data_IF_514692459235
#
_entry.id   IF_514692459235
#
_cell.length_a   1.000
_cell.length_b   1.000
_cell.length_c   1.000
_cell.angle_alpha   90.00
_cell.angle_beta   90.00
_cell.angle_gamma   90.00
#
_symmetry.space_group_name_H-M   'P 1'
#
loop_
_entity.id
_entity.type
_entity.pdbx_description
1 polymer ?
#
# COMPACT_ATOMS: atom_id res chain seq x y z
N UNK A 1 5.26 -36.04 -5.31
CA UNK A 1 4.34 -34.96 -5.21
C UNK A 1 3.45 -34.57 -4.32
N UNK A 2 4.62 -33.22 -3.42
CA UNK A 2 3.82 -32.75 -2.47
C UNK A 2 3.24 -31.92 -2.11
N UNK A 3 1.83 -32.15 -1.69
CA UNK A 3 0.75 -31.74 -1.59
C UNK A 3 1.21 -30.27 -1.14
N UNK A 4 1.31 -29.22 -1.37
CA UNK A 4 1.42 -28.06 -0.77
C UNK A 4 0.51 -27.79 0.02
N UNK A 5 1.02 -27.80 1.53
CA UNK A 5 0.11 -27.66 2.33
C UNK A 5 -0.82 -26.11 2.57
N UNK A 6 -1.09 -25.78 1.89
CA UNK A 6 -1.96 -24.25 1.53
C UNK A 6 -3.03 -24.34 2.18
N UNK A 7 -2.98 -23.50 3.44
CA UNK A 7 -4.26 -23.07 3.95
C UNK A 7 -5.59 -22.71 2.80
N UNK A 8 -6.62 -23.58 2.57
CA UNK A 8 -7.34 -23.12 1.62
C UNK A 8 -7.77 -21.37 1.68
N UNK A 9 -7.94 -21.19 2.78
CA UNK A 9 -8.55 -19.47 3.68
C UNK A 9 -7.51 -18.67 2.91
N UNK A 10 -6.30 -18.98 3.26
CA UNK A 10 -5.07 -18.23 3.14
C UNK A 10 -4.93 -18.46 1.14
N UNK A 11 -5.12 -19.23 1.04
CA UNK A 11 -5.05 -19.36 -0.78
C UNK A 11 -6.22 -18.65 -1.42
N UNK A 12 -7.25 -18.47 -0.94
CA UNK A 12 -8.43 -17.96 -1.13
C UNK A 12 -8.55 -16.31 -1.20
N UNK A 13 -7.70 -16.43 0.17
CA UNK A 13 -7.22 -14.47 0.37
C UNK A 13 -6.42 -14.15 -0.82
N UNK A 14 -4.88 -14.76 -0.79
CA UNK A 14 -4.18 -14.52 -1.97
C UNK A 14 -4.59 -14.53 -3.34
N UNK A 15 -5.72 -15.03 -3.78
CA UNK A 15 -6.32 -15.11 -4.78
C UNK A 15 -7.01 -13.88 -5.46
N UNK A 16 -7.67 -13.30 -3.84
CA UNK A 16 -8.48 -12.28 -4.35
C UNK A 16 -7.39 -10.59 -4.63
N UNK A 17 -6.25 -10.96 -3.58
CA UNK A 17 -5.18 -9.69 -3.80
C UNK A 17 -4.52 -10.12 -5.40
N UNK A 18 -4.63 -11.22 -5.82
CA UNK A 18 -3.64 -11.22 -7.19
C UNK A 18 -5.27 -10.57 -8.25
N UNK A 19 -6.44 -10.98 -7.82
CA UNK A 19 -7.50 -10.40 -8.89
C UNK A 19 -7.51 -9.08 -8.82
N UNK A 20 -7.37 -8.35 -7.79
CA UNK A 20 -6.98 -7.02 -7.63
C UNK A 20 -5.96 -6.25 -8.23
N UNK A 21 -5.18 -7.28 -8.51
CA UNK A 21 -3.67 -6.45 -8.42
C UNK A 21 -4.14 -6.58 -10.70
N UNK A 22 -4.60 -7.73 -10.50
CA UNK A 22 -4.47 -7.72 -11.75
C UNK A 22 -6.11 -6.97 -13.00
N UNK A 23 -6.71 -6.26 -11.66
CA UNK A 23 -7.93 -5.01 -12.19
C UNK A 23 -7.35 -3.63 -12.01
N UNK A 24 -6.11 -3.41 -11.61
CA UNK A 24 -5.28 -2.34 -11.01
C UNK A 24 -4.50 -2.22 -12.78
N UNK A 25 -4.75 -3.15 -13.97
CA UNK A 25 -3.60 -3.01 -14.76
C UNK A 25 -2.08 -4.43 -14.57
N UNK A 26 -2.24 -4.71 -13.54
CA UNK A 26 -0.59 -5.65 -13.15
C UNK A 26 0.49 -4.69 -13.24
N UNK A 27 0.61 -3.76 -12.30
CA UNK A 27 1.76 -2.91 -12.27
C UNK A 27 2.56 -3.82 -11.49
N UNK A 28 3.81 -3.35 -12.42
CA UNK A 28 5.46 -3.91 -12.15
C UNK A 28 5.89 -4.11 -10.58
N UNK A 29 6.35 -5.20 -9.79
CA UNK A 29 6.24 -4.99 -8.81
C UNK A 29 7.62 -3.83 -8.51
N UNK A 30 8.22 -3.51 -9.24
CA UNK A 30 9.29 -2.22 -8.69
C UNK A 30 8.40 -0.84 -8.79
N UNK A 31 7.33 -0.89 -9.39
CA UNK A 31 6.85 0.14 -9.62
C UNK A 31 5.53 0.51 -8.14
N UNK A 32 5.39 -0.71 -7.74
CA UNK A 32 4.80 -0.74 -6.49
C UNK A 32 5.78 -0.18 -5.04
N UNK A 33 6.67 -0.95 -5.21
CA UNK A 33 8.20 -0.91 -4.43
C UNK A 33 8.17 0.67 -4.29
N UNK A 34 8.25 1.69 -5.25
CA UNK A 34 8.64 2.99 -5.20
C UNK A 34 7.42 3.72 -4.53
N UNK A 35 6.03 3.00 -5.23
CA UNK A 35 5.23 3.81 -4.74
C UNK A 35 4.77 3.75 -3.19
N UNK A 36 4.84 2.48 -2.72
CA UNK A 36 4.93 2.96 -1.39
C UNK A 36 5.83 3.64 -0.31
N UNK A 37 6.85 3.71 -1.35
CA UNK A 37 7.93 4.48 -0.09
C UNK A 37 7.44 6.10 -0.24
N UNK A 38 6.42 6.26 -1.12
CA UNK A 38 5.66 7.64 -1.49
C UNK A 38 4.83 7.86 -0.81
N UNK A 39 4.08 7.34 -0.30
CA UNK A 39 2.61 6.48 0.17
C UNK A 39 2.10 7.74 1.52
N UNK A 40 3.16 8.10 2.20
CA UNK A 40 3.36 9.30 3.44
C UNK A 40 3.32 10.27 2.80
N UNK A 41 4.05 10.80 1.44
CA UNK A 41 3.74 12.17 0.67
C UNK A 41 2.27 12.62 0.40
N UNK A 42 1.82 10.93 -0.60
CA UNK A 42 0.76 10.74 -1.28
C UNK A 42 -0.68 10.97 -0.13
N UNK A 43 -0.46 10.47 0.70
CA UNK A 43 -1.57 10.22 1.43
C UNK A 43 -1.43 10.80 3.03
N UNK A 44 -1.39 12.13 3.18
CA UNK A 44 -0.20 12.53 4.88
C UNK A 44 -1.07 12.21 5.76
N UNK A 45 -2.55 12.37 5.42
CA UNK A 45 -3.58 12.77 6.78
C UNK A 45 -4.27 11.09 7.12
N UNK A 46 -3.65 10.27 6.15
CA UNK A 46 -4.58 8.81 6.84
C UNK A 46 -3.29 7.74 6.49
N UNK A 47 -1.56 7.99 5.80
CA UNK A 47 -0.77 7.15 6.49
C UNK A 47 -0.76 7.36 7.64
N UNK A 48 -0.42 8.73 7.83
CA UNK A 48 0.51 9.34 9.09
C UNK A 48 0.47 8.89 10.52
N UNK A 49 -1.11 8.48 10.74
CA UNK A 49 -1.39 7.52 11.62
C UNK A 49 -1.13 5.79 11.98
N UNK A 50 -1.02 5.57 10.62
CA UNK A 50 -0.68 3.97 10.62
C UNK A 50 0.35 3.19 10.67
N UNK A 51 1.65 3.75 10.62
CA UNK A 51 2.35 3.71 10.18
C UNK A 51 3.44 2.73 9.21
N UNK A 52 2.48 2.77 7.93
CA UNK A 52 2.66 1.38 6.42
C UNK A 52 3.95 1.51 6.37
N UNK A 53 4.27 -0.21 6.27
CA UNK A 53 5.29 -0.41 5.83
C UNK A 53 6.22 -0.63 4.54
N UNK A 54 6.78 0.19 3.84
CA UNK A 54 7.47 0.18 2.68
C UNK A 54 7.61 -1.56 2.03
N UNK A 55 7.10 -1.70 1.33
CA UNK A 55 6.74 -2.92 0.62
C UNK A 55 8.31 -3.04 0.03
N UNK A 56 8.71 -4.49 -0.42
CA UNK A 56 9.68 -5.27 -1.30
C UNK A 56 9.39 -6.27 -1.92
N UNK A 57 10.29 -6.33 -3.43
CA UNK A 57 10.23 -7.13 -4.43
C UNK A 57 9.28 -8.78 -3.96
N UNK A 58 10.54 -9.17 -3.39
CA UNK A 58 10.13 -10.19 -2.93
C UNK A 58 9.20 -10.49 -1.49
N UNK A 59 8.87 -9.77 -0.64
CA UNK A 59 7.51 -9.59 -0.11
C UNK A 59 6.21 -10.21 -1.04
N UNK A 60 6.46 -8.70 -2.19
CA UNK A 60 5.32 -8.99 -2.65
C UNK A 60 5.27 -10.38 -3.53
N UNK A 61 6.55 -10.66 -4.15
CA UNK A 61 6.37 -11.84 -4.97
C UNK A 61 6.13 -13.20 -4.18
N UNK A 62 6.25 -13.48 -2.86
CA UNK A 62 6.60 -14.09 -1.50
C UNK A 62 4.59 -14.63 -1.14
N UNK A 63 4.51 -13.41 -1.21
CA UNK A 63 2.86 -13.45 -1.15
C UNK A 63 2.09 -13.71 -2.19
N UNK A 64 2.19 -12.92 -3.23
CA UNK A 64 1.24 -13.00 -4.36
C UNK A 64 1.33 -14.62 -5.00
N UNK A 65 2.78 -14.96 -4.52
CA UNK A 65 3.36 -16.70 -5.01
C UNK A 65 3.04 -17.26 -4.44
N UNK A 66 1.82 -17.24 -3.22
CA UNK A 66 1.32 -18.32 -2.05
C UNK A 66 2.78 -18.89 -1.48
N UNK A 67 3.88 -18.52 -1.32
CA UNK A 67 4.84 -19.05 -0.22
C UNK A 67 4.74 -18.87 0.48
N UNK A 68 4.12 -17.74 1.51
CA UNK A 68 4.14 -17.42 2.69
C UNK A 68 2.81 -18.41 3.32
N UNK A 69 3.46 -19.02 4.74
CA UNK A 69 2.60 -20.04 4.89
C UNK A 69 0.89 -19.34 5.67
N UNK A 70 1.19 -18.07 6.18
CA UNK A 70 0.18 -17.55 6.66
C UNK A 70 -0.45 -16.24 5.88
N UNK A 71 -1.73 -15.38 6.67
CA UNK A 71 -1.91 -14.44 5.92
C UNK A 71 -0.99 -13.35 6.12
N UNK A 72 -0.66 -11.98 5.16
CA UNK A 72 -0.23 -11.17 5.51
C UNK A 72 -1.04 -9.82 7.04
N UNK A 73 0.47 -9.48 7.28
CA UNK A 73 -0.43 -8.41 7.67
C UNK A 73 -0.73 -7.12 7.45
N UNK A 74 -1.91 -6.28 8.67
CA UNK A 74 -2.81 -5.69 7.90
C UNK A 74 -1.89 -4.37 7.17
N UNK A 75 -1.26 -3.81 8.08
CA UNK A 75 -0.09 -2.49 7.30
C UNK A 75 0.41 -3.70 5.45
N UNK A 76 0.65 -4.43 5.70
CA UNK A 76 0.97 -4.75 4.26
C UNK A 76 0.31 -5.11 3.42
N UNK A 77 -0.84 -5.84 3.65
CA UNK A 77 -2.40 -5.27 2.44
C UNK A 77 -2.46 -4.08 2.06
N UNK A 78 -2.80 -2.88 3.43
CA UNK A 78 -3.11 -1.86 3.20
C UNK A 78 -1.66 -0.89 2.37
N UNK A 79 -0.39 -0.87 2.30
CA UNK A 79 0.27 -0.22 1.86
C UNK A 79 0.52 -1.30 0.33
N UNK A 80 0.25 -2.37 -0.04
CA UNK A 80 0.09 -2.87 -1.43
C UNK A 80 -1.74 -2.49 -2.15
N UNK A 81 -2.69 -2.16 -1.61
CA UNK A 81 -3.58 -1.83 -2.10
C UNK A 81 -3.70 -0.49 -2.74
N UNK A 82 -3.14 0.47 -1.77
CA UNK A 82 -2.66 2.08 -2.13
C UNK A 82 -1.63 1.80 -2.93
N UNK A 83 -0.76 1.16 -3.13
CA UNK A 83 0.62 1.24 -3.92
C UNK A 83 -0.31 1.34 -5.39
N UNK A 84 -1.56 -0.14 -5.52
CA UNK A 84 -1.67 -0.61 -6.75
C UNK A 84 -3.13 0.21 -7.06
N UNK A 85 -3.62 1.22 -6.23
CA UNK A 85 -4.56 2.06 -7.10
C UNK A 85 -3.82 3.26 -7.27
N UNK A 86 -2.79 3.99 -6.71
CA UNK A 86 -2.29 4.77 -7.27
C UNK A 86 -1.51 4.69 -8.44
N UNK A 87 -1.10 3.19 -8.70
CA UNK A 87 -0.53 3.01 -9.74
C UNK A 87 -1.25 3.05 -11.06
N UNK A 88 -2.49 2.46 -10.85
CA UNK A 88 -3.80 2.49 -12.01
C UNK A 88 -3.99 3.53 -12.42
N UNK A 89 -4.54 4.76 -10.94
CA UNK A 89 -4.45 5.92 -11.19
C UNK A 89 -3.75 6.83 -12.22
N UNK A 90 -2.20 6.40 -11.32
CA UNK A 90 -1.30 7.12 -12.96
C UNK A 90 -1.13 6.85 -13.89
N UNK A 91 -1.39 5.30 -14.32
CA UNK A 91 -1.42 4.78 -15.71
C UNK A 91 -2.80 5.18 -16.36
N UNK A 92 -3.42 6.05 -15.65
CA UNK A 92 -5.08 5.46 -16.34
C UNK A 92 -6.00 4.60 -16.53
N UNK A 93 -5.51 3.51 -16.27
CA UNK A 93 -6.37 2.11 -15.97
C UNK A 93 -7.90 2.56 -14.86
N UNK A 94 -7.56 3.58 -14.25
CA UNK A 94 -8.59 3.77 -13.32
C UNK A 94 -8.85 5.59 -13.17
N UNK A 95 -10.11 5.95 -13.25
CA UNK A 95 -10.28 7.35 -14.05
C UNK A 95 -10.49 8.03 -12.76
N UNK A 96 -10.47 7.55 -11.64
CA UNK A 96 -10.16 8.10 -10.35
C UNK A 96 -9.53 7.24 -9.19
N UNK A 97 -8.86 8.09 -8.65
CA UNK A 97 -8.47 7.12 -7.31
C UNK A 97 -9.17 7.22 -6.01
N UNK A 98 -9.57 5.70 -5.90
CA UNK A 98 -10.56 5.72 -5.04
C UNK A 98 -9.49 6.03 -3.17
N UNK A 99 -7.99 5.80 -3.14
CA UNK A 99 -7.07 5.53 -2.37
C UNK A 99 -7.88 4.68 -0.90
N UNK A 100 -8.07 5.80 0.21
CA UNK A 100 -8.57 4.86 1.29
C UNK A 100 -9.42 4.57 1.70
N UNK A 101 -10.74 5.35 1.25
CA UNK A 101 -11.78 4.60 0.82
C UNK A 101 -12.16 2.94 1.25
N UNK A 102 -11.31 2.55 0.29
CA UNK A 102 -11.42 0.98 -0.01
C UNK A 102 -10.72 0.08 0.91
N UNK A 103 -9.77 1.00 1.77
CA UNK A 103 -8.81 0.09 3.11
C UNK A 103 -9.59 -0.73 4.17
N UNK A 104 -11.09 0.26 4.59
CA UNK A 104 -11.75 -0.66 5.74
C UNK A 104 -12.19 -1.91 5.03
N UNK A 105 -12.71 -1.95 3.98
CA UNK A 105 -13.26 -3.11 3.21
C UNK A 105 -11.91 -4.52 2.92
N UNK A 106 -10.95 -4.11 2.68
CA UNK A 106 -9.77 -4.92 2.59
C UNK A 106 -9.29 -5.27 3.57
N UNK A 107 -9.63 -4.68 4.86
CA UNK A 107 -8.91 -5.40 6.46
C UNK A 107 -10.31 -5.49 6.96
N UNK A 108 -11.22 -5.83 6.53
CA UNK A 108 -12.75 -6.83 7.11
C UNK A 108 -12.71 -8.35 6.29
N UNK A 109 -12.05 -7.87 5.09
CA UNK A 109 -11.91 -9.14 4.45
C UNK A 109 -10.93 -10.28 4.71
N UNK A 110 -9.43 -9.47 5.26
CA UNK A 110 -8.41 -10.16 6.46
C UNK A 110 -8.86 -10.41 7.70
N UNK A 111 -9.75 -9.91 7.92
CA UNK A 111 -10.44 -10.17 9.59
C UNK A 111 -11.25 -11.75 9.67
N UNK A 112 -12.22 -11.60 8.42
CA UNK A 112 -13.06 -12.93 7.60
C UNK A 112 -12.02 -13.81 7.88
N UNK A 113 -11.03 -13.52 7.16
CA UNK A 113 -9.81 -14.73 7.10
C UNK A 113 -9.52 -15.27 7.77
N UNK A 114 -8.76 -13.92 8.96
CA UNK A 114 -8.02 -14.94 10.14
C UNK A 114 -9.21 -15.20 10.80
N UNK A 115 -10.71 -14.76 11.25
CA UNK A 115 -11.74 -16.38 11.93
C UNK A 115 -11.96 -16.71 11.71
N UNK A 116 -11.81 -17.33 9.89
CA UNK A 116 -12.47 -18.52 9.48
C UNK A 116 -10.68 -19.80 9.53
N UNK A 117 -9.13 -19.05 10.04
CA UNK A 117 -8.24 -19.78 10.45
C UNK A 117 -8.29 -20.66 11.72
N UNK A 118 -9.35 -19.81 12.54
CA UNK A 118 -9.28 -19.48 14.48
C UNK A 118 -10.27 -21.08 14.55
N UNK A 119 -10.71 -22.08 13.58
CA UNK A 119 -11.43 -22.92 14.10
C UNK A 119 -11.11 -24.23 14.28
N UNK A 120 -10.77 -24.32 16.06
CA UNK A 120 -10.44 -25.17 16.67
C UNK A 120 -10.60 -25.10 18.42
N UNK A 121 -10.64 -23.72 18.75
CA UNK A 121 -10.70 -23.24 20.34
C UNK A 121 -12.07 -22.82 20.61
N UNK A 122 -12.70 -22.45 19.75
CA UNK A 122 -14.04 -21.57 20.21
C UNK A 122 -15.76 -22.43 20.51
N UNK A 123 -15.02 -24.04 20.13
CA UNK A 123 -16.22 -25.00 20.14
C UNK A 123 -16.19 -25.49 21.93
N UNK A 124 -15.25 -24.78 22.83
CA UNK A 124 -16.20 -25.48 24.45
C UNK A 124 -16.38 -23.71 24.58
N UNK A 125 -17.81 -23.78 25.11
CA UNK A 125 -18.36 -22.49 25.16
C UNK A 125 -18.01 -21.30 26.73
N UNK A 126 -18.38 -20.36 26.63
CA UNK A 126 -18.59 -19.37 27.68
C UNK A 126 -19.07 -18.09 27.75
N UNK A 127 -20.30 -18.30 26.68
CA UNK A 127 -20.73 -16.42 26.26
C UNK A 127 -20.58 -15.88 27.93
N UNK A 128 -19.91 -14.81 27.32
CA UNK A 128 -19.95 -13.82 28.64
C UNK A 128 -21.57 -13.49 28.97
N UNK A 129 -21.86 -13.83 29.98
CA UNK A 129 -23.12 -13.36 30.34
C UNK A 129 -22.84 -11.95 31.51
N UNK A 130 -23.28 -10.57 31.08
CA UNK A 130 -23.75 -10.03 31.89
C UNK A 130 -22.87 -9.63 33.37
N UNK A 131 -22.50 -8.43 33.06
CA UNK A 131 -22.38 -7.60 34.61
C UNK A 131 -21.10 -7.99 35.48
N UNK A 132 -20.39 -7.26 35.29
CA UNK A 132 -19.29 -6.54 36.45
C UNK A 132 -18.88 -5.28 36.10
N UNK A 133 -19.25 -4.66 37.26
CA UNK A 133 -19.27 -3.20 36.78
C UNK A 133 -18.16 -2.88 37.67
N UNK A 134 -17.10 -1.53 37.18
CA UNK A 134 -15.93 -1.37 37.92
C UNK A 134 -16.28 -0.66 38.62
N UNK A 135 -15.75 -1.16 39.59
CA UNK A 135 -15.86 -0.34 41.26
C UNK A 135 -15.26 1.05 41.05
N UNK A 136 -15.76 2.04 41.50
CA UNK A 136 -15.36 3.40 41.46
C UNK A 136 -13.70 3.44 42.16
N UNK A 137 -12.66 4.01 41.39
CA UNK A 137 -11.11 4.04 41.66
C UNK A 137 -11.19 5.82 42.56
N UNK A 138 -10.70 5.35 43.88
CA UNK A 138 -10.54 7.07 44.30
C UNK A 138 -8.94 6.90 43.56
N UNK A 139 -8.54 8.25 43.14
CA UNK A 139 -7.11 8.72 43.25
C UNK A 139 -7.04 9.17 44.55
N UNK A 140 -6.00 8.72 45.24
CA UNK A 140 -5.35 8.83 46.51
C UNK A 140 -4.22 10.10 45.80
N UNK A 141 -4.43 11.29 46.47
CA UNK A 141 -3.84 12.38 46.42
C UNK A 141 -2.63 12.52 46.89
N UNK A 142 -1.33 12.39 46.56
CA UNK A 142 0.00 12.53 47.49
C UNK A 142 0.91 13.89 46.92
N UNK A 143 0.94 14.88 47.01
CA UNK A 143 1.10 16.47 46.88
C UNK A 143 2.57 15.95 47.60
N UNK A 144 3.86 17.33 47.48
CA UNK A 144 5.07 16.90 47.86
C UNK A 144 6.23 16.88 46.45
N UNK A 145 6.22 17.85 45.69
CA UNK A 145 7.06 19.33 46.61
C UNK A 145 8.74 18.85 47.15
N UNK A 146 9.75 19.47 46.04
CA UNK A 146 9.80 20.32 45.63
C UNK A 146 11.66 19.98 45.45
N UNK A 147 12.06 21.12 44.99
CA UNK A 147 13.64 21.70 44.93
C UNK A 147 14.77 20.47 44.22
N UNK A 148 15.93 20.74 43.52
CA UNK A 148 16.37 22.15 43.07
C UNK A 148 17.36 21.93 42.00
N UNK A 149 17.26 22.59 41.06
CA UNK A 149 18.63 22.45 40.29
C UNK A 149 19.88 23.44 40.26
N UNK A 150 20.82 23.13 39.45
CA UNK A 150 21.58 24.11 38.97
C UNK A 150 22.71 23.10 38.30
N UNK A 151 22.92 23.10 37.14
CA UNK A 151 23.42 23.85 36.02
C UNK A 151 25.25 23.37 36.27
N UNK A 152 25.90 23.45 35.25
CA UNK A 152 26.82 23.37 34.86
C UNK A 152 27.40 22.60 33.38
N UNK A 153 27.63 22.96 32.62
CA UNK A 153 28.46 23.12 31.28
C UNK A 153 28.81 21.99 30.88
N UNK A 154 28.81 22.15 29.29
CA UNK A 154 29.75 21.18 28.45
C UNK A 154 29.18 21.55 26.68
N UNK A 155 28.82 22.60 26.36
CA UNK A 155 29.27 22.42 24.42
C UNK A 155 30.68 23.18 24.81
N UNK A 156 31.57 22.74 23.84
CA UNK A 156 32.31 23.84 22.77
C UNK A 156 31.26 22.86 21.41
N UNK A 157 31.40 23.48 20.18
CA UNK A 157 31.59 23.65 18.70
C UNK A 157 32.91 23.29 18.34
N UNK A 158 32.73 22.67 17.02
CA UNK A 158 33.89 22.36 15.94
C UNK A 158 33.62 21.49 14.70
N UNK A 159 33.56 21.29 13.68
CA UNK A 159 33.77 22.18 12.72
C UNK A 159 33.16 21.54 11.64
N UNK A 160 32.43 22.59 10.75
CA UNK A 160 32.33 22.35 8.77
C UNK A 160 33.23 22.77 8.05
N UNK A 161 32.81 22.66 6.83
CA UNK A 161 33.52 21.72 5.36
C UNK A 161 34.63 21.69 5.00
N UNK A 162 35.21 20.96 4.67
CA UNK A 162 36.33 20.39 3.55
C UNK A 162 35.94 20.02 2.31
N UNK A 163 35.58 20.86 1.48
CA UNK A 163 35.87 21.36 0.16
C UNK A 163 36.74 20.25 -0.66
N UNK A 164 36.10 19.97 -2.03
CA UNK A 164 36.64 19.97 -3.30
C UNK A 164 37.05 18.64 -3.73
N UNK A 165 36.57 17.85 -4.77
CA UNK A 165 36.65 17.56 -6.11
C UNK A 165 35.68 17.32 -7.05
N UNK A 166 35.65 18.07 -8.04
CA UNK A 166 35.87 18.11 -8.68
C UNK A 166 36.14 16.89 -9.51
N UNK A 167 34.82 17.09 -10.43
CA UNK A 167 35.33 15.71 -11.66
C UNK A 167 34.31 16.49 -13.08
N UNK A 168 34.76 17.58 -13.58
CA UNK A 168 34.23 18.11 -14.98
C UNK A 168 35.05 16.94 -16.21
N UNK A 169 34.24 17.09 -16.89
CA UNK A 169 34.38 16.00 -18.37
C UNK A 169 33.91 14.86 -18.44
N UNK A 170 33.41 14.28 -19.28
CA UNK A 170 33.32 15.10 -20.74
C UNK A 170 31.89 13.76 -21.08
N UNK A 171 31.08 14.10 -22.17
CA UNK A 171 29.69 13.61 -23.03
C UNK A 171 30.23 12.45 -24.25
N UNK A 172 29.46 11.39 -24.13
CA UNK A 172 29.66 11.09 -25.51
C UNK A 172 28.14 10.60 -25.39
N UNK A 173 27.02 11.63 -26.74
CA UNK A 173 26.92 11.26 -28.48
C UNK A 173 27.08 10.21 -28.26
N UNK A 174 26.04 9.89 -28.63
CA UNK A 174 25.32 8.50 -29.43
C UNK A 174 23.87 8.75 -29.92
N UNK A 175 24.00 10.28 -30.86
CA UNK A 175 22.85 10.23 -31.16
C UNK A 175 23.06 10.27 -33.05
N UNK A 176 21.99 9.83 -33.50
CA UNK A 176 21.27 9.32 -34.73
C UNK A 176 21.30 8.03 -35.09
N UNK A 177 20.00 7.27 -36.05
CA UNK A 177 19.22 8.26 -37.07
C UNK A 177 18.40 7.08 -37.12
N UNK A 178 16.98 7.72 -37.19
CA UNK A 178 15.89 7.78 -38.48
C UNK A 178 15.81 6.57 -39.28
N UNK A 179 13.94 6.75 -39.97
CA UNK A 179 13.32 5.82 -40.41
C UNK A 179 12.62 4.52 -39.99
N UNK A 180 10.82 4.29 -39.97
CA UNK A 180 10.62 4.65 -40.97
C UNK A 180 8.88 4.94 -40.54
N UNK A 181 8.35 5.81 -40.91
CA UNK A 181 6.66 5.80 -41.02
C UNK A 181 6.06 5.23 -42.22
N UNK A 182 5.65 4.20 -41.59
CA UNK A 182 4.22 4.35 -43.08
C UNK A 182 2.74 4.31 -42.18
N UNK A 183 1.82 5.10 -42.58
CA UNK A 183 1.75 5.75 -43.92
C UNK A 183 0.65 4.53 -44.67
N UNK A 184 -0.76 4.15 -44.46
CA UNK A 184 -1.86 3.78 -45.15
C UNK A 184 -2.77 4.55 -44.53
N UNK A 185 -3.50 5.42 -44.73
CA UNK A 185 -4.51 5.50 -46.01
C UNK A 185 -5.44 4.69 -45.77
N UNK A 186 -6.45 5.77 -44.75
CA UNK A 186 -7.80 6.07 -45.97
C UNK A 186 -8.73 5.23 -45.77
N UNK A 187 -10.12 5.53 -45.30
CA UNK A 187 -10.95 5.87 -46.20
C UNK A 187 -12.32 6.78 -45.19
N UNK A 188 -12.58 7.47 -44.86
CA UNK A 188 -13.42 8.34 -46.25
C UNK A 188 -15.63 7.92 -45.67
N UNK A 189 -15.85 9.07 -46.79
CA UNK A 189 -16.67 10.12 -45.86
C UNK A 189 -18.00 9.08 -46.02
N UNK A 190 -19.14 9.07 -44.88
CA UNK A 190 -20.10 8.72 -44.42
C UNK A 190 -21.29 9.87 -44.16
N UNK A 191 -21.52 11.37 -44.17
CA UNK A 191 -22.04 12.12 -44.42
C UNK A 191 -23.35 11.46 -45.45
N UNK A 192 -24.26 11.19 -44.42
CA UNK A 192 -25.77 11.32 -45.25
C UNK A 192 -27.04 12.08 -44.93
N UNK A 193 -27.11 12.85 -45.44
CA UNK A 193 -28.16 13.84 -45.15
C UNK A 193 -29.10 13.02 -46.25
N UNK A 194 -30.31 12.71 -45.91
CA UNK A 194 -31.44 12.92 -46.66
C UNK A 194 -32.90 12.12 -45.92
N UNK A 195 -34.00 12.53 -45.79
CA UNK A 195 -35.00 11.89 -45.60
C UNK A 195 -35.75 12.24 -44.58
N UNK A 196 -36.62 13.52 -44.26
CA UNK A 196 -37.78 14.16 -45.58
C UNK A 196 -39.45 13.38 -45.44
N UNK A 197 -39.85 13.51 -44.61
CA UNK A 197 -41.30 13.58 -44.89
C UNK A 197 -42.58 12.53 -44.66
N UNK A 198 -43.63 13.05 -43.52
CA UNK A 198 -44.95 12.42 -43.39
C UNK A 198 -45.19 11.22 -42.75
N UNK A 199 -46.30 11.79 -42.10
CA UNK A 199 -47.82 12.87 -41.96
C UNK A 199 -48.15 12.51 -40.85
#
# INVERSE_FOLDING_TARGET
MAQDVHNPVVAAFVAQLREFHLACGAPAYRSLVDVSGRLADLYPEQVRERNLPKLSVSAISEVLGGRRAGLPSAGWVVSFVLACQRRAFETFVISADPGVDTVPTWIERLQQARTALAPECAASGEQPAAGERPAPYEPAQREGEADTIPDATGVPPQAAPADVLDTSADPAAGASAAADPAAGASNDAGHDDGGVIRR
#
